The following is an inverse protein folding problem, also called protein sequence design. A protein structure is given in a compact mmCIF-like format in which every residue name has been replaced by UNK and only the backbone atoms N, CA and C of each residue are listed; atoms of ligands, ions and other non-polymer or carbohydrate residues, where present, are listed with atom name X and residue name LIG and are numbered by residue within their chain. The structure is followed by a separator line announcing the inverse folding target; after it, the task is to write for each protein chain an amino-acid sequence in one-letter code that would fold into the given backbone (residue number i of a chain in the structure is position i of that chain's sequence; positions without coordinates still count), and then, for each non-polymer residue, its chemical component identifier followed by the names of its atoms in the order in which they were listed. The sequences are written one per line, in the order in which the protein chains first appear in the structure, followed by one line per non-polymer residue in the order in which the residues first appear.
data_IF_668621274888
#
_entry.id   IF_668621274888
#
_cell.length_a   1.000
_cell.length_b   1.000
_cell.length_c   1.000
_cell.angle_alpha   90.00
_cell.angle_beta   90.00
_cell.angle_gamma   90.00
#
_symmetry.space_group_name_H-M   'P 1'
#
loop_
_entity.id
_entity.type
_entity.pdbx_description
1 polymer ?
#
# COMPACT_ATOMS: atom_id res chain seq x y z
N UNK A 1 36.14 -8.82 7.58
CA UNK A 1 35.04 -9.64 8.35
C UNK A 1 33.90 -9.20 7.73
N UNK A 2 33.14 -10.24 7.77
CA UNK A 2 31.56 -9.85 7.19
C UNK A 2 31.00 -9.02 7.89
N UNK A 3 30.21 -7.96 7.65
CA UNK A 3 29.21 -7.04 8.79
C UNK A 3 28.09 -8.53 8.76
N UNK A 4 27.53 -7.64 10.45
CA UNK A 4 26.70 -8.71 11.12
C UNK A 4 25.30 -7.64 10.66
N UNK A 5 24.06 -8.47 10.87
CA UNK A 5 22.84 -8.40 10.68
C UNK A 5 22.83 -6.74 11.77
N UNK A 6 23.34 -6.94 12.88
CA UNK A 6 23.23 -5.59 13.58
C UNK A 6 23.87 -4.28 13.11
N UNK A 7 25.04 -4.21 12.55
CA UNK A 7 25.42 -3.21 11.63
C UNK A 7 24.95 -3.17 10.88
N UNK A 8 24.16 -4.67 9.57
CA UNK A 8 24.02 -3.76 8.24
C UNK A 8 22.66 -2.98 8.94
N UNK A 9 21.51 -3.16 10.05
CA UNK A 9 20.27 -2.47 10.13
C UNK A 9 20.88 -1.04 10.45
N UNK A 10 21.63 -0.97 11.24
CA UNK A 10 21.98 0.58 11.52
C UNK A 10 22.08 1.15 10.28
N UNK A 11 23.04 0.69 9.66
CA UNK A 11 23.03 1.39 8.23
C UNK A 11 21.76 1.76 7.35
N UNK A 12 20.80 0.67 7.14
CA UNK A 12 19.81 0.76 6.77
C UNK A 12 18.62 1.90 7.51
N UNK A 13 18.99 2.12 8.59
CA UNK A 13 18.02 2.94 9.56
C UNK A 13 18.60 4.78 9.46
N UNK A 14 20.23 4.48 9.47
CA UNK A 14 20.51 5.53 9.10
C UNK A 14 20.32 6.35 7.98
N UNK A 15 20.95 5.47 7.03
CA UNK A 15 20.31 5.81 5.18
C UNK A 15 18.92 6.22 4.55
N UNK A 16 18.03 4.81 5.20
CA UNK A 16 16.81 5.27 4.87
C UNK A 16 16.28 6.19 5.68
N UNK A 17 16.52 6.83 6.42
CA UNK A 17 15.98 8.16 7.11
C UNK A 17 16.81 9.81 6.71
N UNK A 18 17.34 9.43 5.41
CA UNK A 18 17.47 10.52 4.37
C UNK A 18 16.39 10.59 3.31
N UNK A 19 16.02 11.76 3.10
CA UNK A 19 14.83 12.22 2.55
C UNK A 19 15.19 12.45 0.97
N UNK A 20 16.27 11.08 0.16
CA UNK A 20 16.71 11.19 -1.07
C UNK A 20 16.23 12.18 -1.71
N UNK A 21 14.76 12.31 -1.93
CA UNK A 21 13.55 13.04 -2.71
C UNK A 21 13.41 14.30 -2.41
N UNK A 22 13.87 14.65 -1.06
CA UNK A 22 13.60 15.99 -1.01
C UNK A 22 14.24 17.21 -1.77
N UNK A 23 13.84 18.15 -2.37
CA UNK A 23 14.90 19.29 -3.31
C UNK A 23 16.11 19.54 -2.75
N UNK A 24 16.61 20.20 -1.38
CA UNK A 24 17.54 20.46 -0.57
C UNK A 24 18.45 19.41 -0.22
N UNK A 25 18.02 18.27 -0.56
CA UNK A 25 18.97 17.06 -0.25
C UNK A 25 20.41 17.01 -0.57
N UNK A 26 21.20 17.61 -0.02
CA UNK A 26 22.56 17.05 -0.37
C UNK A 26 23.71 16.23 -0.20
N UNK A 27 23.24 15.01 -0.24
CA UNK A 27 23.46 13.73 1.01
C UNK A 27 24.76 13.36 -0.17
N UNK A 28 25.90 13.13 0.16
CA UNK A 28 26.92 13.25 -0.87
C UNK A 28 28.12 12.15 -0.08
N UNK A 29 28.53 10.76 -0.90
CA UNK A 29 29.43 9.92 -0.40
C UNK A 29 30.65 10.39 -0.56
N UNK A 30 31.40 9.41 0.25
CA UNK A 30 33.02 9.89 -0.32
C UNK A 30 33.42 8.77 -1.75
N UNK A 31 35.05 9.60 -1.91
CA UNK A 31 35.49 8.53 -3.14
C UNK A 31 35.34 7.36 -2.97
N UNK A 32 35.74 6.44 -1.94
CA UNK A 32 35.62 5.46 -2.15
C UNK A 32 34.30 4.42 -1.87
N UNK A 33 33.47 5.37 -1.73
CA UNK A 33 31.77 4.85 -1.62
C UNK A 33 31.23 5.03 -2.86
N UNK A 34 31.84 6.54 -3.88
CA UNK A 34 31.33 5.90 -5.30
C UNK A 34 31.99 4.73 -6.48
N UNK A 35 33.29 4.87 -5.69
CA UNK A 35 33.69 3.83 -6.56
C UNK A 35 33.29 2.47 -6.35
N UNK A 36 32.85 1.88 -5.11
CA UNK A 36 31.89 0.52 -5.07
C UNK A 36 30.64 0.99 -5.67
N UNK A 37 30.23 1.63 -5.20
CA UNK A 37 28.73 1.67 -5.99
C UNK A 37 29.10 1.99 -7.77
N UNK A 38 30.00 2.48 -8.29
CA UNK A 38 30.51 1.83 -9.83
C UNK A 38 30.44 0.38 -9.97
N UNK A 39 31.45 -0.27 -9.29
CA UNK A 39 31.52 -1.62 -8.83
C UNK A 39 30.33 -2.84 -9.07
N UNK A 40 29.61 -2.17 -7.67
CA UNK A 40 28.22 -2.76 -7.53
C UNK A 40 27.34 -2.78 -8.62
N UNK A 41 27.12 -1.55 -9.68
CA UNK A 41 26.78 -1.67 -10.82
C UNK A 41 27.08 -2.05 -12.07
N UNK A 42 28.06 -2.64 -11.73
CA UNK A 42 28.64 -3.00 -12.88
C UNK A 42 28.32 -5.24 -12.29
N UNK A 43 28.22 -5.31 -11.41
CA UNK A 43 27.75 -7.04 -11.57
C UNK A 43 26.23 -7.08 -11.49
N UNK A 44 25.60 -5.84 -11.07
CA UNK A 44 23.84 -5.68 -11.43
C UNK A 44 23.80 -5.36 -12.53
N UNK A 45 24.34 -5.01 -13.97
CA UNK A 45 23.95 -5.02 -14.86
C UNK A 45 24.26 -6.53 -15.42
N UNK A 46 24.81 -7.45 -14.84
CA UNK A 46 24.59 -8.77 -15.24
C UNK A 46 23.80 -9.81 -15.30
N UNK A 47 22.25 -8.81 -14.96
CA UNK A 47 21.21 -9.82 -14.40
C UNK A 47 20.10 -9.00 -15.18
N UNK A 48 19.11 -10.01 -16.29
CA UNK A 48 17.91 -9.29 -16.16
C UNK A 48 16.97 -8.55 -16.02
N UNK A 49 16.67 -7.14 -16.44
CA UNK A 49 15.40 -6.63 -15.86
C UNK A 49 14.32 -7.42 -15.27
N UNK A 50 13.92 -7.00 -14.35
CA UNK A 50 12.30 -7.62 -14.17
C UNK A 50 11.19 -7.02 -14.29
N UNK A 51 11.74 -5.67 -14.96
CA UNK A 51 10.64 -5.05 -14.93
C UNK A 51 10.80 -3.87 -16.53
N UNK A 52 9.74 -3.08 -17.23
CA UNK A 52 10.44 -2.32 -18.19
C UNK A 52 11.34 -0.99 -17.94
N UNK A 53 11.35 -0.76 -16.94
CA UNK A 53 12.16 0.33 -16.09
C UNK A 53 13.49 -0.14 -15.97
N UNK A 54 14.01 -0.97 -16.19
CA UNK A 54 15.03 -1.97 -16.50
C UNK A 54 15.78 -1.91 -15.16
N UNK A 55 15.10 -2.25 -13.98
CA UNK A 55 15.36 -2.43 -11.86
C UNK A 55 15.67 -4.04 -12.42
N UNK A 56 16.72 -4.42 -11.51
CA UNK A 56 17.51 -5.58 -10.85
C UNK A 56 17.15 -5.81 -9.30
N UNK A 57 16.71 -6.92 -9.29
CA UNK A 57 16.71 -7.26 -7.87
C UNK A 57 17.74 -8.88 -7.23
N UNK A 58 17.79 -8.54 -6.33
CA UNK A 58 18.71 -9.87 -5.70
C UNK A 58 18.58 -10.16 -3.89
N UNK A 59 18.43 -11.29 -3.32
CA UNK A 59 18.05 -11.44 -2.16
C UNK A 59 19.17 -11.90 -1.58
N UNK A 60 19.83 -11.02 -0.49
CA UNK A 60 21.50 -11.36 0.04
C UNK A 60 20.90 -11.91 1.21
N UNK A 61 22.27 -12.14 1.90
CA UNK A 61 22.36 -12.96 2.97
C UNK A 61 23.46 -12.07 4.08
N UNK A 62 22.99 -12.14 5.49
CA UNK A 62 23.76 -12.03 6.12
C UNK A 62 23.66 -12.93 7.58
N UNK A 63 24.80 -13.22 8.51
CA UNK A 63 24.91 -13.87 9.66
C UNK A 63 24.29 -12.97 10.63
N UNK A 64 23.72 -13.24 11.57
CA UNK A 64 22.69 -12.38 12.75
C UNK A 64 23.96 -11.97 13.80
N UNK A 65 25.12 -12.87 13.98
CA UNK A 65 26.17 -12.50 14.67
C UNK A 65 25.76 -12.49 16.34
N UNK A 66 26.65 -12.04 17.10
CA UNK A 66 26.82 -12.18 18.58
C UNK A 66 26.24 -11.21 19.35
N UNK A 67 25.43 -11.28 20.39
CA UNK A 67 25.21 -9.74 21.04
C UNK A 67 26.22 -8.61 21.39
N UNK A 68 27.52 -9.00 20.98
CA UNK A 68 28.50 -8.27 21.23
C UNK A 68 28.57 -7.79 19.84
N UNK A 69 28.07 -7.86 18.57
CA UNK A 69 27.68 -7.63 17.45
C UNK A 69 26.30 -6.53 17.49
N UNK A 70 25.69 -6.37 18.35
CA UNK A 70 23.95 -5.88 18.65
C UNK A 70 24.63 -4.53 19.41
N UNK A 71 25.08 -4.45 20.61
CA UNK A 71 24.58 -2.97 21.51
C UNK A 71 25.63 -3.76 22.44
N UNK A 72 26.24 -2.45 23.36
CA UNK A 72 26.85 -2.82 24.24
C UNK A 72 26.53 -2.49 25.66
N UNK A 73 26.14 -3.56 26.89
CA UNK A 73 25.13 -3.24 27.49
C UNK A 73 25.55 -1.88 28.82
N UNK A 74 26.56 -1.62 29.27
CA UNK A 74 26.94 -0.65 29.93
C UNK A 74 26.03 0.54 29.42
N UNK A 75 26.43 0.64 27.97
CA UNK A 75 26.08 1.80 27.20
C UNK A 75 24.14 2.21 27.17
N UNK A 76 23.49 0.53 26.76
CA UNK A 76 21.99 0.63 26.77
C UNK A 76 21.65 0.45 28.32
N UNK A 77 22.19 0.06 29.28
CA UNK A 77 21.87 0.76 30.83
C UNK A 77 22.00 1.97 31.25
N UNK A 78 22.82 2.65 30.07
CA UNK A 78 23.17 4.10 30.80
C UNK A 78 21.86 5.05 30.09
N UNK A 79 21.47 4.85 28.45
CA UNK A 79 20.66 5.30 27.72
C UNK A 79 19.35 4.76 28.28
N UNK A 80 19.22 3.77 29.07
CA UNK A 80 17.82 3.36 29.73
C UNK A 80 16.90 2.55 28.76
N UNK A 81 17.73 2.21 27.47
CA UNK A 81 17.30 1.03 26.52
C UNK A 81 16.64 -0.57 27.47
N UNK A 82 17.81 -0.95 27.79
CA UNK A 82 17.57 -2.37 28.47
C UNK A 82 18.05 -2.05 30.33
N UNK A 83 17.71 -2.77 31.27
CA UNK A 83 17.64 -2.83 32.75
C UNK A 83 18.94 -4.04 32.81
N UNK A 84 19.12 -5.07 32.15
CA UNK A 84 19.66 -6.02 32.54
C UNK A 84 20.07 -6.50 30.90
N UNK A 85 21.38 -7.55 30.99
CA UNK A 85 21.43 -8.17 30.10
C UNK A 85 20.95 -9.11 29.46
N UNK A 86 19.44 -9.70 30.20
CA UNK A 86 18.41 -10.89 29.33
C UNK A 86 17.79 -9.74 28.97
N UNK A 87 16.96 -8.41 29.02
CA UNK A 87 16.03 -8.04 28.45
C UNK A 87 17.14 -7.40 27.15
N UNK A 88 18.05 -7.10 27.14
CA UNK A 88 19.33 -6.92 26.12
C UNK A 88 19.24 -8.04 24.90
N UNK A 89 19.36 -9.12 25.46
CA UNK A 89 19.10 -10.44 24.90
C UNK A 89 17.67 -11.00 24.20
N UNK A 90 17.17 -10.27 24.76
CA UNK A 90 15.46 -10.55 24.55
C UNK A 90 15.43 -9.75 23.53
N UNK A 91 16.15 -8.45 23.56
CA UNK A 91 15.82 -7.25 22.24
C UNK A 91 16.63 -7.58 21.41
N UNK A 92 17.53 -8.34 21.02
CA UNK A 92 18.61 -8.46 20.42
C UNK A 92 17.95 -9.65 19.48
N UNK A 93 17.06 -10.88 19.86
CA UNK A 93 16.43 -12.06 19.46
C UNK A 93 15.03 -11.47 18.78
N UNK A 94 14.34 -9.95 19.44
CA UNK A 94 13.46 -10.34 18.58
C UNK A 94 13.18 -9.37 17.31
N UNK A 95 14.70 -8.00 17.38
CA UNK A 95 14.89 -7.63 15.95
C UNK A 95 15.70 -8.84 15.00
N UNK A 96 16.47 -9.68 15.17
CA UNK A 96 16.92 -11.08 14.80
C UNK A 96 16.89 -12.33 15.28
N UNK A 97 15.55 -12.71 15.04
CA UNK A 97 15.07 -14.13 15.56
C UNK A 97 15.83 -15.12 15.23
N UNK A 98 16.36 -15.06 13.38
CA UNK A 98 16.55 -16.19 12.55
C UNK A 98 18.63 -16.04 12.90
N UNK A 99 19.47 -16.77 12.63
CA UNK A 99 20.45 -17.02 12.41
C UNK A 99 21.21 -16.65 11.15
N UNK A 100 20.43 -16.81 9.82
CA UNK A 100 20.82 -16.14 8.51
C UNK A 100 19.13 -14.75 8.60
N UNK A 101 19.56 -13.39 8.42
CA UNK A 101 18.75 -12.66 8.23
C UNK A 101 19.07 -12.44 6.55
N UNK A 102 17.72 -11.98 6.03
CA UNK A 102 17.41 -12.11 4.44
C UNK A 102 17.04 -10.63 4.08
N UNK A 103 17.28 -10.11 3.11
CA UNK A 103 17.57 -8.29 2.51
C UNK A 103 17.12 -8.15 1.31
N UNK A 104 15.99 -7.91 1.07
CA UNK A 104 15.55 -7.60 -0.62
C UNK A 104 16.08 -6.53 -1.33
N UNK A 105 17.46 -6.94 -1.82
CA UNK A 105 18.01 -5.52 -2.73
C UNK A 105 17.37 -5.14 -4.23
N UNK A 106 16.68 -4.48 -4.43
CA UNK A 106 16.39 -3.65 -5.71
C UNK A 106 17.06 -2.53 -6.29
N UNK A 107 17.73 -2.36 -7.70
CA UNK A 107 18.36 -1.42 -7.84
C UNK A 107 17.55 -0.82 -9.31
N UNK A 108 17.75 0.56 -9.34
CA UNK A 108 17.62 1.54 -10.69
C UNK A 108 18.53 2.07 -11.13
N UNK A 109 18.72 2.32 -12.47
CA UNK A 109 19.68 2.91 -13.22
C UNK A 109 19.17 3.60 -14.74
N UNK A 110 19.53 4.91 -14.01
CA UNK A 110 19.40 5.63 -15.84
C UNK A 110 20.47 6.44 -16.15
N UNK A 111 21.01 5.47 -16.97
CA UNK A 111 22.75 6.38 -17.15
C UNK A 111 22.71 7.09 -18.39
N UNK A 112 21.11 7.71 -18.92
CA UNK A 112 21.02 9.16 -19.64
C UNK A 112 21.19 10.29 -18.85
N UNK A 113 20.59 10.11 -17.86
CA UNK A 113 20.43 11.33 -16.52
C UNK A 113 21.32 11.57 -15.16
N UNK A 114 22.37 10.05 -15.15
CA UNK A 114 23.40 9.67 -14.58
C UNK A 114 22.89 9.49 -13.16
N UNK A 115 22.02 8.93 -13.16
CA UNK A 115 21.05 8.43 -11.60
C UNK A 115 20.84 7.24 -11.58
N UNK A 116 21.23 6.77 -10.11
CA UNK A 116 21.23 5.66 -9.63
C UNK A 116 20.29 5.20 -8.61
N UNK A 117 19.68 4.30 -8.18
CA UNK A 117 19.15 4.12 -7.04
C UNK A 117 19.19 2.65 -6.38
N UNK A 118 19.29 2.60 -5.21
CA UNK A 118 19.39 1.03 -4.49
C UNK A 118 18.57 1.37 -3.42
N UNK A 119 17.18 0.12 -3.63
CA UNK A 119 16.35 -0.20 -2.40
C UNK A 119 17.04 -1.05 -1.49
N UNK A 120 17.03 -1.67 -0.20
CA UNK A 120 16.32 -3.14 0.60
C UNK A 120 15.12 -2.53 0.96
N UNK A 121 14.60 -4.04 1.23
CA UNK A 121 13.49 -4.08 1.63
C UNK A 121 12.23 -3.24 1.21
N UNK A 122 12.53 -2.33 0.30
CA UNK A 122 11.56 -1.44 -0.28
C UNK A 122 11.91 -0.05 0.22
N UNK A 123 13.23 0.35 0.96
CA UNK A 123 13.53 1.41 1.63
C UNK A 123 14.73 1.99 0.68
N UNK A 124 14.35 2.98 0.02
CA UNK A 124 15.26 3.48 -0.70
C UNK A 124 16.40 3.97 0.74
N UNK A 125 17.46 3.44 -0.17
CA UNK A 125 19.14 3.76 1.00
C UNK A 125 20.15 4.40 0.48
N UNK A 126 20.23 3.98 -1.32
CA UNK A 126 21.42 5.05 -2.01
C UNK A 126 20.66 5.75 -2.81
N UNK A 127 21.17 6.82 -2.92
CA UNK A 127 20.86 7.44 -4.34
C UNK A 127 22.13 8.40 -5.01
N UNK A 128 22.76 7.90 -6.66
CA UNK A 128 23.93 8.94 -6.55
C UNK A 128 22.90 9.32 -7.69
N UNK A 129 22.77 11.24 -7.90
CA UNK A 129 21.68 12.04 -8.92
C UNK A 129 23.19 12.86 -9.34
N UNK A 130 23.32 12.65 -10.30
CA UNK A 130 24.38 13.95 -11.14
C UNK A 130 24.06 15.14 -11.06
N UNK A 131 22.97 15.90 -10.95
CA UNK A 131 22.06 17.07 -11.02
C UNK A 131 21.77 17.54 -9.40
N UNK A 132 21.70 16.90 -8.28
CA UNK A 132 22.19 17.07 -7.07
C UNK A 132 23.49 17.79 -6.89
N UNK A 133 23.43 19.21 -5.84
CA UNK A 133 24.63 19.60 -5.04
C UNK A 133 24.98 18.75 -4.27
N UNK A 134 26.65 18.27 -4.21
CA UNK A 134 27.14 18.06 -3.22
C UNK A 134 27.09 18.78 -2.11
N UNK A 135 27.19 17.97 -1.01
CA UNK A 135 27.31 18.53 0.36
C UNK A 135 28.76 17.63 1.48
N UNK A 136 28.53 17.18 2.46
CA UNK A 136 29.52 16.95 3.73
C UNK A 136 29.20 15.57 3.14
N UNK A 137 30.95 14.74 3.15
CA UNK A 137 30.65 13.37 2.61
C UNK A 137 30.74 12.63 3.58
N UNK A 138 29.89 11.67 3.18
CA UNK A 138 29.84 10.51 4.20
C UNK A 138 29.92 9.18 3.80
N UNK A 139 31.15 8.51 4.74
CA UNK A 139 31.42 7.17 4.48
C UNK A 139 30.62 6.06 4.62
N UNK A 140 30.35 5.56 3.67
CA UNK A 140 29.66 3.94 3.54
C UNK A 140 30.02 2.99 3.06
N UNK A 141 31.67 3.10 2.83
CA UNK A 141 32.48 2.33 2.19
C UNK A 141 32.23 0.44 2.88
N UNK A 142 32.28 0.81 4.72
CA UNK A 142 32.22 -0.91 4.62
C UNK A 142 30.86 -2.05 4.74
N UNK A 143 30.15 -1.22 4.36
CA UNK A 143 28.32 -1.19 3.90
C UNK A 143 28.61 -2.03 2.70
N UNK A 144 28.56 -0.80 1.70
CA UNK A 144 29.19 -1.07 0.01
C UNK A 144 29.92 -2.38 -0.29
N UNK A 145 31.23 -2.40 1.15
CA UNK A 145 32.39 -3.56 0.57
C UNK A 145 31.26 -5.09 0.51
N UNK A 146 30.53 -4.98 2.18
CA UNK A 146 29.34 -6.29 2.21
C UNK A 146 28.26 -6.31 1.60
N UNK A 147 27.88 -5.15 0.39
CA UNK A 147 26.71 -5.64 -0.06
C UNK A 147 27.62 -6.18 -1.87
N UNK A 148 28.53 -5.50 -2.14
CA UNK A 148 29.41 -5.97 -3.21
C UNK A 148 29.67 -7.67 -2.98
N UNK A 149 30.41 -7.68 -1.86
CA UNK A 149 30.52 -9.03 -1.69
C UNK A 149 29.05 -10.37 -1.82
N UNK A 150 28.08 -9.38 -1.18
CA UNK A 150 27.21 -10.47 -1.35
C UNK A 150 26.14 -10.63 -2.59
N UNK A 151 26.33 -9.60 -3.44
CA UNK A 151 26.12 -9.87 -4.77
C UNK A 151 27.10 -10.15 -5.50
N UNK A 152 28.39 -10.25 -5.67
CA UNK A 152 29.55 -11.53 -6.29
C UNK A 152 28.91 -12.62 -5.68
N UNK A 153 28.76 -13.43 -4.78
CA UNK A 153 27.91 -14.51 -4.28
C UNK A 153 27.03 -14.93 -4.63
N UNK A 154 25.55 -13.73 -5.01
CA UNK A 154 24.71 -14.31 -5.28
C UNK A 154 25.10 -14.42 -7.00
N UNK A 155 25.94 -13.62 -7.73
CA UNK A 155 26.03 -13.89 -9.12
C UNK A 155 26.43 -14.95 -9.51
N UNK A 156 28.01 -16.18 -8.59
CA UNK A 156 28.21 -17.08 -8.44
C UNK A 156 27.53 -18.13 -8.45
N UNK A 157 26.33 -18.24 -7.37
CA UNK A 157 24.85 -18.78 -7.30
C UNK A 157 24.19 -18.87 -8.60
N UNK A 158 24.10 -17.81 -9.21
CA UNK A 158 23.39 -17.55 -10.75
C UNK A 158 24.10 -18.61 -11.44
N UNK A 159 25.50 -18.93 -11.67
CA UNK A 159 26.11 -19.10 -12.77
C UNK A 159 25.74 -20.69 -12.95
N UNK A 160 25.88 -20.82 -11.26
CA UNK A 160 25.76 -22.62 -10.54
C UNK A 160 25.02 -22.90 -11.08
N UNK A 161 23.51 -22.21 -10.71
CA UNK A 161 22.24 -22.61 -10.99
C UNK A 161 21.76 -22.90 -9.67
N UNK A 162 22.25 -22.50 -8.52
CA UNK A 162 21.63 -22.66 -7.20
C UNK A 162 20.90 -21.35 -6.43
N UNK A 163 21.02 -20.32 -6.63
CA UNK A 163 20.52 -19.02 -6.42
C UNK A 163 18.97 -19.59 -6.24
N UNK A 164 17.94 -19.54 -7.57
CA UNK A 164 16.56 -19.60 -7.37
C UNK A 164 16.09 -20.60 -6.33
N UNK A 165 16.95 -21.92 -6.18
CA UNK A 165 16.47 -22.79 -5.42
C UNK A 165 16.97 -22.52 -4.13
N UNK A 166 18.15 -21.81 -3.63
CA UNK A 166 17.83 -20.88 -2.22
C UNK A 166 17.05 -19.86 -1.93
N UNK A 167 16.61 -18.95 -2.62
CA UNK A 167 15.73 -18.34 -2.24
C UNK A 167 13.99 -18.85 -2.20
N UNK A 168 13.77 -19.58 -3.03
CA UNK A 168 12.40 -20.61 -2.94
C UNK A 168 12.61 -21.39 -1.66
N UNK A 169 13.38 -21.58 -0.95
CA UNK A 169 13.70 -22.14 0.42
C UNK A 169 13.92 -21.50 1.46
N UNK A 170 14.29 -20.58 1.30
CA UNK A 170 14.81 -19.76 2.38
C UNK A 170 14.34 -18.50 2.73
N UNK A 171 13.83 -17.37 1.58
CA UNK A 171 13.39 -16.30 1.62
C UNK A 171 12.13 -16.25 2.69
N UNK A 172 11.79 -15.64 3.80
CA UNK A 172 10.82 -15.88 5.08
C UNK A 172 9.57 -15.37 3.90
N UNK A 173 8.48 -15.51 4.53
CA UNK A 173 6.97 -15.43 3.82
C UNK A 173 6.81 -13.98 4.32
N UNK A 174 6.79 -12.97 5.05
CA UNK A 174 6.66 -11.84 5.29
C UNK A 174 7.47 -11.02 4.11
N UNK A 175 8.16 -11.54 3.31
CA UNK A 175 8.62 -10.83 1.97
C UNK A 175 8.13 -11.70 0.82
N UNK A 176 6.96 -12.33 0.44
CA UNK A 176 6.59 -12.86 -0.70
C UNK A 176 5.20 -12.26 -0.67
N UNK A 177 4.78 -12.74 -1.64
CA UNK A 177 3.32 -12.20 -1.79
C UNK A 177 2.46 -13.22 -2.06
N UNK A 178 1.12 -13.20 -1.86
CA UNK A 178 0.10 -14.23 -1.75
C UNK A 178 -1.29 -13.91 -1.48
N UNK A 179 -2.18 -14.80 -1.06
CA UNK A 179 -3.08 -14.44 -0.77
C UNK A 179 -4.01 -15.17 0.23
N UNK A 180 -5.26 -14.52 0.89
CA UNK A 180 -5.58 -15.41 2.27
C UNK A 180 -7.34 -14.97 1.41
N UNK A 181 -7.92 -16.05 2.09
CA UNK A 181 -9.47 -15.92 1.73
C UNK A 181 -10.23 -15.06 3.38
N UNK A 182 -10.96 -13.89 3.53
CA UNK A 182 -11.40 -13.38 4.28
C UNK A 182 -11.81 -14.48 5.45
N UNK A 183 -12.89 -15.20 5.10
CA UNK A 183 -13.23 -16.53 6.00
C UNK A 183 -11.70 -17.38 6.60
N UNK A 184 -10.85 -17.28 5.99
CA UNK A 184 -10.13 -18.61 6.72
C UNK A 184 -8.84 -17.07 7.93
N UNK A 185 -9.00 -15.87 7.42
CA UNK A 185 -8.26 -14.54 7.92
C UNK A 185 -9.41 -14.39 9.97
N UNK A 186 -10.71 -14.73 9.18
CA UNK A 186 -11.26 -14.30 10.62
C UNK A 186 -11.36 -15.13 11.43
N UNK A 187 -11.23 -16.66 10.77
CA UNK A 187 -10.76 -17.97 11.97
C UNK A 187 -10.03 -18.30 12.68
N UNK A 188 -8.64 -17.05 12.20
CA UNK A 188 -7.99 -17.38 13.03
C UNK A 188 -8.09 -15.65 14.19
N UNK A 189 -8.61 -14.72 13.59
CA UNK A 189 -9.17 -13.49 14.24
C UNK A 189 -10.41 -13.34 14.57
N UNK A 190 -10.99 -14.01 15.06
CA UNK A 190 -12.37 -13.75 15.70
C UNK A 190 -13.05 -12.45 15.95
N UNK A 191 -12.50 -11.79 16.87
CA UNK A 191 -12.66 -10.34 17.19
C UNK A 191 -12.53 -9.39 15.97
N UNK A 192 -12.17 -9.63 15.10
CA UNK A 192 -12.16 -8.49 13.73
C UNK A 192 -13.30 -8.93 12.62
N UNK A 193 -13.83 -10.24 12.54
CA UNK A 193 -15.22 -10.48 12.66
C UNK A 193 -16.41 -10.00 12.93
N UNK A 194 -15.87 -10.26 14.21
CA UNK A 194 -17.07 -9.61 14.98
C UNK A 194 -17.16 -7.84 15.05
N UNK A 195 -15.69 -7.27 15.38
CA UNK A 195 -15.76 -5.85 14.71
C UNK A 195 -16.45 -5.52 13.74
N UNK A 196 -16.36 -6.29 12.79
CA UNK A 196 -16.83 -5.77 11.16
C UNK A 196 -18.13 -6.11 11.12
N UNK A 197 -18.61 -6.96 11.56
CA UNK A 197 -20.10 -6.80 11.35
C UNK A 197 -20.74 -6.27 12.43
N UNK A 198 -20.37 -5.33 13.47
CA UNK A 198 -21.21 -4.74 14.72
C UNK A 198 -21.97 -3.81 14.00
N UNK A 199 -21.67 -3.03 13.15
CA UNK A 199 -22.72 -2.23 12.87
C UNK A 199 -23.71 -2.27 11.57
N UNK A 200 -23.81 -3.31 10.88
CA UNK A 200 -25.11 -3.67 9.89
C UNK A 200 -25.33 -5.34 10.19
N UNK A 201 -27.11 -4.82 9.91
CA UNK A 201 -27.58 -6.27 10.06
C UNK A 201 -27.62 -6.99 9.18
N UNK A 202 -28.44 -8.05 9.18
CA UNK A 202 -28.29 -9.18 8.52
C UNK A 202 -29.41 -9.30 7.16
N UNK A 203 -30.60 -8.09 8.03
CA UNK A 203 -31.30 -7.62 6.71
C UNK A 203 -30.75 -6.90 5.65
N UNK A 204 -30.09 -5.88 6.16
CA UNK A 204 -29.06 -4.80 5.69
C UNK A 204 -28.04 -5.58 4.69
N UNK A 205 -27.96 -6.43 5.16
CA UNK A 205 -26.31 -7.48 4.16
C UNK A 205 -27.63 -8.34 2.98
N UNK A 206 -28.39 -9.16 3.42
CA UNK A 206 -29.39 -9.38 2.10
C UNK A 206 -30.27 -8.30 1.56
N UNK A 207 -30.47 -7.14 1.93
CA UNK A 207 -31.10 -6.15 0.79
C UNK A 207 -29.64 -5.83 -0.28
N UNK A 208 -28.48 -5.20 0.46
CA UNK A 208 -27.28 -5.07 -0.27
C UNK A 208 -27.03 -5.98 -1.23
N UNK A 209 -26.91 -7.49 -0.97
CA UNK A 209 -26.60 -8.22 -1.82
C UNK A 209 -27.50 -8.74 -2.63
N UNK A 210 -28.73 -8.08 -2.87
CA UNK A 210 -30.37 -8.59 -3.96
C UNK A 210 -30.01 -7.60 -4.48
N UNK A 211 -29.70 -6.33 -4.16
CA UNK A 211 -29.48 -4.85 -5.08
C UNK A 211 -28.38 -4.84 -5.88
N UNK A 212 -27.07 -5.10 -5.19
CA UNK A 212 -26.02 -5.10 -5.89
C UNK A 212 -25.87 -6.19 -6.86
N UNK A 213 -26.11 -7.12 -6.53
CA UNK A 213 -26.26 -8.27 -7.47
C UNK A 213 -26.73 -8.09 -9.01
N UNK A 214 -28.14 -7.36 -8.46
CA UNK A 214 -28.52 -6.97 -10.10
C UNK A 214 -28.21 -5.89 -10.83
N UNK A 215 -27.39 -5.09 -10.41
CA UNK A 215 -26.84 -3.84 -11.10
C UNK A 215 -25.94 -4.29 -11.93
N UNK A 216 -26.40 -3.52 -13.73
CA UNK A 216 -25.48 -4.00 -14.46
C UNK A 216 -24.32 -3.11 -14.42
N UNK A 217 -23.19 -4.11 -14.81
CA UNK A 217 -21.60 -3.97 -15.23
C UNK A 217 -21.68 -2.98 -16.41
N UNK A 218 -22.54 -2.48 -17.26
CA UNK A 218 -22.51 -1.57 -18.39
C UNK A 218 -23.30 -0.30 -17.36
N UNK A 219 -22.67 0.60 -18.23
CA UNK A 219 -23.26 1.50 -17.68
C UNK A 219 -24.63 2.10 -18.35
N UNK A 220 -25.29 1.17 -19.16
CA UNK A 220 -26.88 1.68 -19.46
C UNK A 220 -27.52 1.33 -18.16
N UNK A 221 -27.41 2.04 -17.51
CA UNK A 221 -28.45 2.08 -15.78
C UNK A 221 -29.48 3.08 -16.49
N UNK A 222 -30.78 3.19 -15.48
CA UNK A 222 -31.83 4.45 -15.45
C UNK A 222 -31.40 5.44 -15.10
N UNK A 223 -31.98 5.91 -16.27
CA UNK A 223 -31.08 7.61 -15.69
C UNK A 223 -31.61 8.88 -14.90
N UNK A 224 -31.04 9.91 -14.39
CA UNK A 224 -32.33 10.78 -14.00
C UNK A 224 -31.91 12.08 -14.97
N UNK A 225 -33.17 12.56 -15.39
CA UNK A 225 -33.32 13.87 -16.33
C UNK A 225 -33.33 15.02 -16.06
N UNK A 226 -33.53 15.01 -14.60
CA UNK A 226 -33.64 16.62 -13.98
C UNK A 226 -32.59 16.31 -12.71
N UNK A 227 -31.55 16.50 -12.54
CA UNK A 227 -30.69 16.83 -11.16
C UNK A 227 -29.77 17.87 -10.89
N UNK A 228 -30.20 18.78 -9.64
CA UNK A 228 -29.75 19.56 -9.50
C UNK A 228 -28.55 19.53 -8.35
N UNK A 229 -28.11 21.14 -8.13
CA UNK A 229 -27.47 20.63 -6.72
C UNK A 229 -28.25 20.81 -5.37
N UNK A 230 -28.88 20.87 -5.47
CA UNK A 230 -30.17 20.72 -4.04
C UNK A 230 -30.67 19.09 -4.33
N UNK A 231 -30.61 18.19 -5.38
CA UNK A 231 -31.28 16.85 -5.28
C UNK A 231 -29.73 16.11 -5.07
N UNK A 232 -28.38 16.75 -5.68
CA UNK A 232 -27.15 15.86 -5.13
C UNK A 232 -27.08 16.38 -2.85
N UNK A 233 -27.36 17.36 -2.65
CA UNK A 233 -27.33 17.71 -1.40
C UNK A 233 -28.45 16.53 -0.57
N UNK A 234 -29.74 16.37 -1.09
CA UNK A 234 -30.23 15.51 -0.62
C UNK A 234 -30.03 14.36 -0.75
N UNK A 235 -29.28 13.63 -1.58
CA UNK A 235 -28.90 12.37 -1.63
C UNK A 235 -27.56 12.18 -0.55
N UNK A 236 -26.72 12.89 -0.26
CA UNK A 236 -26.26 13.53 0.73
C UNK A 236 -26.62 13.20 2.13
N UNK A 237 -27.72 14.06 2.28
CA UNK A 237 -28.36 13.89 3.64
C UNK A 237 -29.27 12.57 3.65
N UNK A 238 -29.36 11.74 2.74
CA UNK A 238 -30.52 10.18 3.04
C UNK A 238 -28.92 9.61 3.87
N UNK A 239 -27.75 9.39 3.11
CA UNK A 239 -26.84 8.90 3.80
C UNK A 239 -26.28 9.23 4.80
N UNK A 240 -26.17 10.25 5.37
CA UNK A 240 -25.87 11.07 6.39
C UNK A 240 -26.82 10.06 7.48
N UNK A 241 -28.02 10.43 7.27
CA UNK A 241 -28.94 9.83 8.24
C UNK A 241 -29.05 8.53 8.23
N UNK A 242 -29.00 7.66 7.40
CA UNK A 242 -29.01 6.13 7.53
C UNK A 242 -27.92 5.85 8.12
N UNK A 243 -26.59 6.80 8.18
CA UNK A 243 -25.31 6.17 8.69
C UNK A 243 -25.13 6.97 10.40
N UNK A 244 -26.16 7.48 10.58
CA UNK A 244 -26.41 8.37 12.21
C UNK A 244 -25.53 9.05 12.16
N UNK A 245 -25.20 10.30 11.22
CA UNK A 245 -23.88 11.62 11.51
C UNK A 245 -24.77 12.23 12.12
N UNK A 246 -24.38 13.05 12.81
CA UNK A 246 -24.74 14.02 13.63
C UNK A 246 -25.15 15.21 12.54
N UNK A 247 -26.06 16.19 12.88
CA UNK A 247 -26.45 17.73 12.47
C UNK A 247 -27.56 17.28 10.79
N UNK A 248 -28.06 15.96 10.87
CA UNK A 248 -29.06 15.31 10.24
C UNK A 248 -30.47 16.26 10.52
N UNK A 249 -31.02 16.99 11.13
CA UNK A 249 -31.74 18.27 11.33
C UNK A 249 -31.47 19.33 10.72
N UNK A 250 -29.99 19.84 10.21
CA UNK A 250 -29.57 20.99 8.95
C UNK A 250 -30.65 20.85 7.73
N UNK A 251 -30.24 21.73 6.76
CA UNK A 251 -30.99 21.68 5.40
C UNK A 251 -29.77 20.78 4.72
N UNK A 252 -30.54 20.14 3.57
CA UNK A 252 -29.31 19.08 2.72
C UNK A 252 -27.93 19.96 2.60
N UNK A 253 -28.02 21.00 1.95
CA UNK A 253 -26.65 21.40 1.64
C UNK A 253 -25.93 22.03 3.15
N UNK A 254 -26.36 22.36 4.38
CA UNK A 254 -25.55 22.74 5.20
C UNK A 254 -24.97 21.06 5.77
N UNK A 255 -26.19 20.09 5.68
CA UNK A 255 -25.41 18.78 6.31
C UNK A 255 -24.45 18.72 5.03
N UNK A 256 -24.30 18.38 3.85
CA UNK A 256 -22.76 18.49 3.11
C UNK A 256 -21.88 19.26 3.48
N UNK A 257 -21.72 20.67 3.78
CA UNK A 257 -20.50 21.29 4.26
C UNK A 257 -20.14 20.62 6.09
N UNK A 258 -20.98 20.22 6.44
CA UNK A 258 -20.57 19.55 8.02
C UNK A 258 -19.71 18.33 7.50
N UNK A 259 -19.58 17.47 6.74
CA UNK A 259 -19.55 16.22 6.48
C UNK A 259 -18.87 15.85 5.57
N UNK A 260 -18.41 16.60 4.44
CA UNK A 260 -18.22 16.50 2.85
C UNK A 260 -16.13 17.25 2.62
N UNK A 261 -15.64 16.53 2.36
CA UNK A 261 -14.07 17.58 2.30
C UNK A 261 -14.02 18.41 1.79
N UNK A 262 -15.32 19.76 1.48
CA UNK A 262 -15.00 20.98 1.90
C UNK A 262 -14.26 21.46 -0.02
N UNK A 263 -13.73 20.59 -0.68
CA UNK A 263 -13.24 21.46 -1.80
C UNK A 263 -14.20 21.09 -2.81
N UNK A 264 -15.73 21.80 -3.00
CA UNK A 264 -16.86 21.78 -3.48
C UNK A 264 -16.64 22.23 -5.19
N UNK A 265 -15.41 23.10 -5.31
CA UNK A 265 -14.93 23.79 -6.68
C UNK A 265 -15.70 25.26 -6.75
N UNK A 266 -17.32 25.65 -5.83
CA UNK A 266 -17.89 26.20 -6.36
C UNK A 266 -19.70 25.50 -6.70
N UNK A 267 -19.63 24.61 -6.40
CA UNK A 267 -20.85 23.62 -6.11
C UNK A 267 -21.95 24.69 -5.23
N UNK A 268 -21.55 25.37 -4.05
CA UNK A 268 -22.17 26.09 -3.30
C UNK A 268 -23.25 27.35 -3.56
N UNK A 269 -22.25 28.02 -5.02
CA UNK A 269 -21.91 29.06 -5.56
C UNK A 269 -23.41 29.03 -6.90
N UNK A 270 -23.90 27.93 -7.69
CA UNK A 270 -24.91 28.28 -8.42
C UNK A 270 -26.03 28.08 -7.94
N UNK A 271 -27.23 28.73 -8.85
CA UNK A 271 -28.53 27.88 -8.76
C UNK A 271 -28.67 26.89 -8.34
N UNK A 272 -29.38 26.66 -7.23
CA UNK A 272 -29.52 25.11 -6.88
C UNK A 272 -30.34 24.34 -7.49
N UNK A 273 -31.31 24.82 -8.02
CA UNK A 273 -32.72 24.28 -9.03
C UNK A 273 -32.61 23.90 -10.09
N UNK A 274 -31.47 24.78 -11.05
CA UNK A 274 -31.39 24.72 -12.15
C UNK A 274 -30.14 23.47 -12.68
N UNK A 275 -30.89 22.47 -13.55
CA UNK A 275 -30.37 21.81 -14.05
C UNK A 275 -29.12 22.19 -15.30
N UNK A 276 -29.16 23.34 -15.44
CA UNK A 276 -28.37 23.66 -16.55
C UNK A 276 -26.98 24.55 -15.98
N UNK A 277 -27.57 24.84 -14.92
CA UNK A 277 -26.30 25.37 -14.25
C UNK A 277 -26.04 24.16 -13.15
N UNK A 278 -26.29 23.39 -13.50
CA UNK A 278 -25.22 22.24 -12.48
C UNK A 278 -24.46 21.55 -13.43
N UNK A 279 -25.34 21.29 -14.77
CA UNK A 279 -24.65 20.42 -16.04
C UNK A 279 -23.11 21.41 -16.41
N UNK A 280 -23.47 22.67 -16.88
CA UNK A 280 -22.26 23.61 -16.66
C UNK A 280 -21.08 23.60 -15.44
N UNK A 281 -21.80 23.87 -14.53
CA UNK A 281 -20.83 23.27 -13.29
C UNK A 281 -19.87 22.01 -13.70
N UNK A 282 -21.20 21.35 -14.21
CA UNK A 282 -20.03 19.71 -14.05
C UNK A 282 -19.19 19.18 -15.22
N UNK A 283 -19.26 19.78 -16.17
CA UNK A 283 -18.68 19.81 -17.54
C UNK A 283 -17.22 21.12 -17.03
N UNK A 284 -17.30 21.61 -16.56
CA UNK A 284 -16.18 22.36 -16.33
C UNK A 284 -14.69 21.86 -15.73
N UNK A 285 -13.44 22.01 -15.98
CA UNK A 285 -12.60 21.71 -15.09
C UNK A 285 -12.62 21.41 -13.67
N UNK A 286 -13.05 20.82 -12.99
CA UNK A 286 -12.67 20.50 -11.58
C UNK A 286 -11.59 19.96 -10.95
N UNK A 287 -10.80 20.89 -9.84
CA UNK A 287 -9.30 20.30 -9.50
C UNK A 287 -9.99 19.88 -7.80
N UNK A 288 -11.26 19.96 -7.60
CA UNK A 288 -11.70 20.12 -6.08
C UNK A 288 -11.92 18.68 -6.21
N UNK A 289 -12.96 18.35 -4.87
CA UNK A 289 -13.47 17.05 -4.12
C UNK A 289 -15.06 16.79 -3.97
N UNK A 290 -15.70 17.24 -4.33
CA UNK A 290 -17.04 17.94 -4.76
C UNK A 290 -17.79 16.41 -4.25
N UNK A 291 -17.46 15.59 -4.81
CA UNK A 291 -17.84 14.12 -4.23
C UNK A 291 -17.49 13.34 -3.85
N UNK A 292 -16.45 13.65 -2.85
CA UNK A 292 -16.11 12.87 -1.65
C UNK A 292 -17.09 13.80 -0.32
N UNK A 293 -17.96 12.79 -0.23
CA UNK A 293 -19.41 13.03 0.50
C UNK A 293 -18.82 12.49 2.37
N UNK A 294 -18.38 12.00 2.69
CA UNK A 294 -17.73 11.62 3.86
C UNK A 294 -15.96 11.80 3.89
N UNK A 295 -15.69 12.81 4.85
CA UNK A 295 -14.16 13.07 4.81
C UNK A 295 -13.53 11.66 5.32
N UNK A 296 -12.41 11.75 4.52
CA UNK A 296 -11.22 10.63 4.72
C UNK A 296 -9.72 11.02 4.40
N UNK A 297 -8.67 10.42 4.69
CA UNK A 297 -7.90 10.17 3.69
C UNK A 297 -8.14 9.79 2.29
N UNK A 298 -6.71 9.69 1.46
CA UNK A 298 -7.13 8.91 -0.45
C UNK A 298 -7.70 7.58 -0.50
N UNK A 299 -8.10 7.29 1.02
CA UNK A 299 -8.30 5.53 0.69
C UNK A 299 -9.45 5.69 1.77
N UNK A 300 -9.58 6.19 2.10
CA UNK A 300 -10.83 6.52 3.51
C UNK A 300 -11.82 7.26 3.65
N UNK A 301 -12.51 8.19 2.58
CA UNK A 301 -13.07 8.65 2.34
C UNK A 301 -14.24 7.82 1.79
N UNK A 302 -15.68 8.61 1.53
CA UNK A 302 -17.19 7.79 0.93
C UNK A 302 -17.05 9.10 0.06
N UNK A 303 -17.80 8.49 -1.37
CA UNK A 303 -17.60 9.46 -2.24
C UNK A 303 -19.44 9.19 -2.92
N UNK A 304 -19.97 10.35 -3.14
CA UNK A 304 -20.76 9.92 -4.32
C UNK A 304 -20.47 10.81 -5.85
N UNK A 305 -20.54 9.77 -6.49
CA UNK A 305 -19.99 10.06 -8.11
C UNK A 305 -21.17 10.34 -8.59
N UNK A 306 -21.72 11.76 -9.24
CA UNK A 306 -22.11 12.22 -10.61
C UNK A 306 -21.95 11.68 -11.85
N UNK A 307 -22.68 10.35 -12.82
CA UNK A 307 -21.99 10.49 -13.96
C UNK A 307 -23.11 11.32 -14.84
N UNK A 308 -22.77 12.29 -16.41
CA UNK A 308 -23.54 12.80 -17.01
C UNK A 308 -23.48 12.52 -18.25
N UNK A 309 -24.39 12.16 -19.13
CA UNK A 309 -23.82 12.23 -20.55
C UNK A 309 -25.53 12.15 -21.38
N UNK A 310 -25.28 12.45 -22.59
CA UNK A 310 -26.47 12.49 -23.39
C UNK A 310 -27.84 11.97 -23.15
N UNK A 311 -27.56 10.84 -22.34
CA UNK A 311 -28.44 9.88 -21.36
C UNK A 311 -29.53 10.51 -20.12
N UNK A 312 -28.72 11.17 -19.75
CA UNK A 312 -28.86 11.67 -18.38
C UNK A 312 -27.69 11.67 -17.54
N UNK A 313 -28.26 11.55 -15.65
CA UNK A 313 -27.50 11.40 -14.64
C UNK A 313 -27.50 9.89 -14.04
N UNK A 314 -26.21 9.77 -13.90
CA UNK A 314 -26.40 8.48 -13.00
C UNK A 314 -25.12 8.79 -11.66
N UNK A 315 -25.92 7.93 -10.55
CA UNK A 315 -25.03 8.29 -9.56
C UNK A 315 -24.22 6.30 -8.82
N UNK A 316 -23.34 7.18 -8.35
CA UNK A 316 -22.11 5.51 -7.73
C UNK A 316 -21.42 6.27 -6.36
N UNK A 317 -21.75 5.21 -5.28
CA UNK A 317 -21.23 5.27 -3.96
C UNK A 317 -20.16 4.29 -4.50
N UNK A 318 -18.70 5.32 -3.95
CA UNK A 318 -17.79 4.64 -3.61
C UNK A 318 -16.96 4.50 -2.28
N UNK A 319 -16.66 3.46 -1.72
CA UNK A 319 -15.95 3.42 -0.57
C UNK A 319 -15.50 1.81 -0.29
N UNK A 320 -14.71 1.22 -1.00
CA UNK A 320 -14.21 0.15 -0.75
C UNK A 320 -13.16 -0.23 0.60
N UNK A 321 -13.20 0.78 1.13
CA UNK A 321 -12.13 0.55 2.21
C UNK A 321 -12.16 -0.13 4.02
N UNK A 322 -11.73 -0.94 4.15
CA UNK A 322 -12.50 -1.91 5.54
C UNK A 322 -13.26 -1.32 6.30
N UNK A 323 -12.49 0.32 6.52
CA UNK A 323 -12.78 0.89 7.85
C UNK A 323 -14.46 1.86 7.24
N UNK A 324 -14.51 2.04 6.28
CA UNK A 324 -15.48 2.72 5.54
C UNK A 324 -16.83 1.75 4.01
N UNK A 325 -16.31 0.58 4.14
CA UNK A 325 -17.30 -0.15 3.01
C UNK A 325 -18.82 -0.38 3.87
N UNK A 326 -19.04 -0.35 5.36
CA UNK A 326 -20.43 -0.25 5.92
C UNK A 326 -20.98 0.39 5.66
N UNK A 327 -20.41 2.06 6.02
CA UNK A 327 -21.16 3.38 5.60
C UNK A 327 -21.27 3.65 4.51
N UNK A 328 -20.36 3.19 3.51
CA UNK A 328 -20.70 3.29 2.48
C UNK A 328 -22.08 2.39 1.41
N UNK A 329 -22.14 0.98 2.38
CA UNK A 329 -23.22 0.11 1.80
C UNK A 329 -24.35 0.73 2.40
N UNK A 330 -24.70 1.38 3.57
CA UNK A 330 -25.59 2.02 4.30
C UNK A 330 -25.93 3.38 3.39
N UNK A 331 -24.96 4.16 2.85
CA UNK A 331 -25.33 5.30 2.05
C UNK A 331 -25.64 4.72 0.42
N UNK A 332 -25.45 3.61 0.29
CA UNK A 332 -26.14 2.90 -0.92
C UNK A 332 -27.68 2.39 -0.95
N UNK A 333 -28.10 1.93 0.09
CA UNK A 333 -29.15 1.30 0.94
C UNK A 333 -30.24 2.46 1.06
N UNK A 334 -29.53 3.70 1.74
CA UNK A 334 -30.46 4.63 1.88
C UNK A 334 -31.14 5.70 0.50
N UNK A 335 -30.09 5.55 -0.34
CA UNK A 335 -30.51 5.85 -1.81
C UNK A 335 -31.29 5.03 -2.57
N UNK A 336 -31.30 4.13 -2.78
CA UNK A 336 -32.18 2.65 -3.00
C UNK A 336 -33.14 2.45 -2.48
N UNK A 337 -33.72 3.10 -1.32
CA UNK A 337 -34.82 3.11 -0.35
C UNK A 337 -35.63 4.27 -0.78
N UNK A 338 -34.83 5.58 -1.09
CA UNK A 338 -35.53 6.46 -1.90
C UNK A 338 -35.58 6.60 -3.47
N UNK A 339 -35.70 5.56 -3.95
CA UNK A 339 -36.19 5.37 -5.29
C UNK A 339 -34.80 5.65 -6.47
N UNK A 340 -33.78 6.36 -6.20
CA UNK A 340 -32.79 6.73 -6.72
C UNK A 340 -32.03 5.44 -7.51
N UNK A 341 -31.64 6.01 -9.00
CA UNK A 341 -30.73 4.59 -9.84
C UNK A 341 -29.03 5.27 -9.30
N UNK A 342 -28.97 4.36 -8.42
CA UNK A 342 -27.78 4.00 -8.02
C UNK A 342 -26.75 3.19 -8.29
N UNK A 343 -25.66 2.98 -8.26
CA UNK A 343 -24.78 1.59 -8.41
C UNK A 343 -23.79 2.21 -6.92
N UNK A 344 -23.36 0.68 -6.72
CA UNK A 344 -21.65 1.09 -5.88
C UNK A 344 -20.99 0.47 -7.00
N UNK A 345 -19.59 1.33 -6.51
CA UNK A 345 -18.47 0.73 -7.22
C UNK A 345 -18.05 -0.55 -6.38
N UNK A 346 -17.49 -1.29 -6.77
CA UNK A 346 -16.45 -2.94 -6.45
C UNK A 346 -17.88 -3.59 -6.15
N UNK A 347 -18.78 -3.40 -6.46
CA UNK A 347 -20.11 -4.84 -6.06
C UNK A 347 -19.56 -5.95 -5.50
N UNK A 348 -19.08 -6.36 -6.55
CA UNK A 348 -18.90 -7.84 -6.40
C UNK A 348 -17.77 -8.67 -5.55
N UNK A 349 -16.72 -7.30 -5.06
CA UNK A 349 -15.83 -7.42 -4.22
C UNK A 349 -16.52 -6.99 -2.57
N UNK A 350 -17.46 -6.13 -2.45
CA UNK A 350 -17.98 -5.81 -1.38
C UNK A 350 -19.23 -6.93 -1.24
N UNK A 351 -19.56 -7.96 -2.27
CA UNK A 351 -20.70 -8.54 -1.86
C UNK A 351 -19.46 -10.26 -1.37
N UNK A 352 -18.43 -10.43 -2.01
CA UNK A 352 -17.62 -11.47 -1.46
C UNK A 352 -17.17 -11.24 0.03
N UNK A 353 -16.82 -9.64 0.55
CA UNK A 353 -16.43 -9.11 2.00
C UNK A 353 -17.48 -9.75 2.61
N UNK A 354 -18.73 -9.46 2.33
CA UNK A 354 -19.86 -9.79 3.57
C UNK A 354 -20.52 -11.22 3.71
N UNK A 355 -19.88 -12.02 2.23
CA UNK A 355 -20.06 -13.37 2.30
C UNK A 355 -18.66 -14.10 2.61
N UNK A 356 -17.68 -13.47 3.44
CA UNK A 356 -16.22 -13.77 3.63
C UNK A 356 -15.74 -14.73 2.46
N UNK A 357 -16.08 -14.27 1.42
CA UNK A 357 -15.05 -15.22 0.48
C UNK A 357 -13.92 -13.95 -0.53
N UNK A 358 -13.99 -13.09 -0.22
CA UNK A 358 -13.54 -11.86 -0.05
C UNK A 358 -11.82 -12.73 -0.29
N UNK A 359 -10.98 -12.47 -1.83
CA UNK A 359 -9.78 -12.35 -1.48
C UNK A 359 -9.04 -11.19 -0.91
N UNK A 360 -8.08 -11.42 0.19
CA UNK A 360 -7.40 -10.21 0.23
C UNK A 360 -5.58 -10.24 -0.13
N UNK A 361 -4.96 -9.60 -0.22
CA UNK A 361 -3.65 -9.47 -1.09
C UNK A 361 -2.87 -9.26 -0.05
N UNK A 362 -1.69 -10.64 0.22
CA UNK A 362 -0.92 -10.41 0.86
C UNK A 362 0.40 -9.68 0.46
N UNK A 363 0.86 -8.95 0.51
CA UNK A 363 2.08 -8.15 0.17
C UNK A 363 3.42 -7.78 1.61
N UNK A 364 4.59 -7.64 0.68
CA UNK A 364 5.81 -8.30 1.36
C UNK A 364 5.75 -6.71 1.93
N UNK A 365 6.51 -7.12 3.42
CA UNK A 365 7.20 -6.11 4.53
C UNK A 365 7.69 -5.36 4.12
N UNK A 366 7.11 -3.66 4.33
CA UNK A 366 7.82 -2.45 3.76
C UNK A 366 6.84 -1.52 2.68
N UNK A 367 5.87 -2.73 2.51
CA UNK A 367 5.19 -2.14 1.40
C UNK A 367 4.12 -1.90 2.23
N UNK A 368 3.92 -0.21 2.29
CA UNK A 368 2.20 0.11 2.22
C UNK A 368 1.24 -0.72 1.68
N UNK A 369 0.31 -1.46 2.51
CA UNK A 369 -0.68 -2.44 2.09
C UNK A 369 -2.29 -1.62 1.55
N UNK A 370 -1.84 -0.89 0.62
CA UNK A 370 -2.81 0.11 -0.02
C UNK A 370 -2.43 0.24 -1.38
N UNK A 371 -3.18 0.33 -2.45
CA UNK A 371 -3.67 0.04 -4.18
C UNK A 371 -2.20 -0.62 -4.76
N UNK A 372 -2.45 -2.15 -3.98
CA UNK A 372 -1.07 -2.61 -4.00
C UNK A 372 -1.85 -3.62 -5.18
N UNK A 373 -2.49 -3.36 -6.10
CA UNK A 373 -3.30 -4.23 -7.28
C UNK A 373 -2.32 -4.71 -8.30
N UNK A 374 -1.12 -3.68 -8.68
CA UNK A 374 0.16 -4.46 -9.20
C UNK A 374 0.77 -5.46 -9.04
N UNK A 375 1.01 -6.59 -7.52
CA UNK A 375 1.37 -7.58 -7.29
C UNK A 375 0.43 -8.40 -7.48
N UNK A 376 -0.60 -8.07 -8.05
CA UNK A 376 -1.57 -9.39 -8.61
C UNK A 376 -2.90 -9.13 -9.46
N UNK A 377 -1.21 -9.39 -11.38
CA UNK A 377 -1.80 -9.07 -12.21
C UNK A 377 -2.64 -9.94 -12.49
N UNK A 378 -3.78 -9.27 -13.52
CA UNK A 378 -5.20 -10.40 -13.67
C UNK A 378 -6.37 -10.81 -12.23
N UNK A 379 -5.92 -10.15 -11.35
CA UNK A 379 -6.86 -10.16 -9.94
C UNK A 379 -7.41 -9.13 -9.95
N UNK A 380 -8.63 -8.85 -9.55
CA UNK A 380 -8.95 -7.93 -9.38
C UNK A 380 -9.21 -8.02 -7.33
N UNK A 381 -8.32 -7.22 -6.76
CA UNK A 381 -8.07 -7.12 -5.45
C UNK A 381 -8.05 -5.84 -4.73
N UNK A 382 -9.08 -5.76 -3.85
CA UNK A 382 -9.28 -4.19 -3.01
C UNK A 382 -8.79 -4.12 -2.11
N UNK A 383 -7.90 -4.86 -1.16
CA UNK A 383 -7.98 -5.50 -0.02
C UNK A 383 -6.56 -6.04 0.25
N UNK A 384 -5.74 -5.33 1.05
CA UNK A 384 -4.57 -5.49 0.99
C UNK A 384 -3.88 -5.66 2.33
N UNK A 385 -2.82 -6.25 2.76
CA UNK A 385 -2.49 -6.36 4.32
C UNK A 385 -0.91 -6.94 4.03
N UNK A 386 0.03 -6.76 5.16
CA UNK A 386 1.43 -7.20 5.40
C UNK A 386 0.83 -8.63 6.07
N UNK A 387 1.96 -9.49 6.28
CA UNK A 387 1.53 -10.58 7.42
C UNK A 387 1.74 -10.21 8.42
N UNK A 388 0.88 -10.74 9.19
CA UNK A 388 0.34 -10.47 10.55
C UNK A 388 1.84 -10.83 11.53
N UNK A 389 1.91 -10.19 12.87
CA UNK A 389 3.22 -10.58 13.45
C UNK A 389 2.52 -11.64 14.49
N UNK A 390 1.04 -11.66 14.70
CA UNK A 390 0.16 -11.97 15.71
C UNK A 390 -0.09 -13.25 14.60
N UNK A 391 -0.24 -14.97 15.45
CA UNK A 391 -0.67 -15.81 15.04
C UNK A 391 -0.49 -16.55 13.48
N UNK A 392 1.23 -15.67 13.33
CA UNK A 392 2.01 -15.68 12.33
C UNK A 392 1.69 -16.96 10.74
N UNK A 393 2.18 -17.80 11.56
CA UNK A 393 2.26 -19.40 11.15
C UNK A 393 1.00 -20.14 10.76
N UNK A 394 -0.06 -19.70 11.55
CA UNK A 394 -1.49 -20.16 10.99
C UNK A 394 -1.84 -19.36 9.99
N UNK A 395 -1.22 -18.15 9.61
CA UNK A 395 -1.86 -17.41 8.35
C UNK A 395 -0.88 -17.77 7.05
N UNK A 396 -0.09 -18.17 7.75
CA UNK A 396 0.95 -18.82 6.45
C UNK A 396 0.32 -19.82 5.32
N UNK A 397 -0.28 -21.06 6.87
CA UNK A 397 -0.66 -22.23 6.66
C UNK A 397 -1.76 -22.00 5.94
N UNK A 398 -2.48 -20.70 5.83
CA UNK A 398 -4.21 -20.56 5.37
C UNK A 398 -3.57 -20.12 3.77
N UNK A 399 -2.36 -18.85 3.48
CA UNK A 399 -2.28 -18.81 2.39
C UNK A 399 -1.99 -19.44 1.33
N UNK A 400 -2.60 -18.80 -0.22
CA UNK A 400 -1.71 -18.72 -1.40
C UNK A 400 -1.09 -18.27 -1.47
N UNK A 401 0.21 -18.84 -1.65
CA UNK A 401 1.71 -18.10 -1.98
C UNK A 401 2.43 -17.52 -3.59
N UNK A 402 2.75 -16.80 -4.25
CA UNK A 402 2.79 -16.73 -5.48
C UNK A 402 4.08 -17.13 -5.53
N UNK A 403 4.89 -17.88 -6.49
CA UNK A 403 6.01 -18.21 -6.71
C UNK A 403 6.71 -16.95 -6.47
N UNK A 404 8.08 -16.97 -6.80
CA UNK A 404 9.29 -16.13 -6.45
C UNK A 404 9.46 -15.94 -8.13
N UNK A 405 9.70 -14.45 -8.40
CA UNK A 405 9.89 -14.46 -9.60
C UNK A 405 11.84 -15.03 -9.65
N UNK A 406 11.84 -15.60 -11.13
CA UNK A 406 13.16 -16.10 -11.41
C UNK A 406 14.16 -14.94 -11.72
N UNK A 407 15.04 -15.27 -11.10
CA UNK A 407 16.54 -14.34 -11.60
C UNK A 407 17.42 -14.78 -12.25
N UNK A 408 17.69 -14.21 -13.49
CA UNK A 408 19.03 -14.71 -14.63
C UNK A 408 19.93 -13.85 -14.41
N UNK A 409 20.90 -14.42 -15.40
CA UNK A 409 22.11 -13.61 -15.90
C UNK A 409 21.48 -13.05 -17.18
N UNK A 410 21.75 -12.16 -17.99
CA UNK A 410 21.93 -11.63 -19.37
C UNK A 410 22.50 -12.55 -20.17
N UNK A 411 22.12 -13.45 -21.14
CA UNK A 411 22.87 -14.48 -21.84
C UNK A 411 23.53 -13.26 -22.78
N UNK A 412 25.04 -13.69 -22.39
CA UNK A 412 26.01 -12.75 -23.09
C UNK A 412 26.60 -14.12 -24.31
N UNK A 413 25.85 -13.92 -25.27
CA UNK A 413 26.16 -14.74 -26.54
C UNK A 413 27.87 -14.05 -27.01
#
# INVERSE_FOLDING_TARGET
MSMKSPAISNYLDWLGRIEYRNVDNTFTYNKRSYELIDELFTYLRMLEPINEHGTKELWLTSERGTIDDFEDLDEAIADGAVKNAKELNDWWLDLFPEEEQWYHLMAGEADDIGYRSIFINNRQIIEVDSTKEHGYEHDISEFLEWMLSAVKRCIDELKDGTYNERINKGVPYEYRIGTIVRNDLYDIFPDLREQFFADISKTEISEFIDLASKQSRNRDNQRIHRFTANEFYKCCALGYEENGYDFTDLPPKEQYYKHSDGRDDGLSEIEGDSVEEFIKWYHRSQIGHPWEVCRGGNSTHVSLYVDHNDKGFCLYVEGGSIARCIEAIKFYLALKRAGYPVNIVNAEELIARLNETEIIGIVPIGVIPLYCGGYFPNEKIIDFMNLPFEERSKVVEKCIWKPLKEIRLINID
#
